data_IF_239314502928
#
_entry.id   IF_239314502928
#
_cell.length_a   1.000
_cell.length_b   1.000
_cell.length_c   1.000
_cell.angle_alpha   90.00
_cell.angle_beta   90.00
_cell.angle_gamma   90.00
#
_symmetry.space_group_name_H-M   'P 1'
#
loop_
_entity.id
_entity.type
_entity.pdbx_description
1 polymer ?
#
# COMPACT_ATOMS: atom_id res chain seq x y z
N UNK A 1 15.77 8.29 25.51
CA UNK A 1 14.79 7.82 25.67
C UNK A 1 15.23 6.43 24.28
N UNK A 2 15.10 5.48 24.89
CA UNK A 2 15.21 4.34 23.64
C UNK A 2 13.61 4.32 23.16
N UNK A 3 13.46 4.41 21.80
CA UNK A 3 12.06 4.54 21.31
C UNK A 3 11.95 2.86 19.96
N UNK A 4 11.93 1.99 19.92
CA UNK A 4 11.41 0.92 19.12
C UNK A 4 9.79 0.85 18.63
N UNK A 5 9.34 1.58 18.95
CA UNK A 5 7.48 1.31 17.71
C UNK A 5 7.89 2.59 16.86
N UNK A 6 8.71 2.89 16.26
CA UNK A 6 8.71 3.68 14.74
C UNK A 6 7.84 2.61 13.66
N UNK A 7 8.27 1.72 13.62
CA UNK A 7 6.91 1.12 12.88
C UNK A 7 5.51 1.41 12.88
N UNK A 8 4.80 1.84 14.24
CA UNK A 8 3.67 1.91 14.28
C UNK A 8 3.23 3.96 14.19
N UNK A 9 4.60 4.34 14.69
CA UNK A 9 4.90 6.07 14.08
C UNK A 9 6.06 6.36 14.29
N UNK A 10 7.00 7.38 13.54
CA UNK A 10 8.60 7.67 14.25
C UNK A 10 8.11 8.74 15.00
N UNK A 11 8.91 8.57 15.95
CA UNK A 11 8.94 9.62 17.20
C UNK A 11 10.61 9.26 17.74
N UNK A 12 11.50 10.68 18.00
CA UNK A 12 10.89 12.40 17.48
C UNK A 12 10.56 12.43 15.74
N UNK A 13 9.36 13.37 15.63
CA UNK A 13 9.48 13.19 14.56
C UNK A 13 10.39 14.35 13.67
N UNK A 14 10.80 14.31 12.69
CA UNK A 14 12.00 15.30 12.20
C UNK A 14 11.76 16.57 12.25
N UNK A 15 12.56 17.55 12.59
CA UNK A 15 12.04 19.10 12.72
C UNK A 15 11.62 19.57 11.32
N UNK A 16 12.34 19.20 10.47
CA UNK A 16 11.74 19.27 8.82
C UNK A 16 10.19 19.42 8.34
N UNK A 17 9.95 18.14 9.46
CA UNK A 17 8.18 17.51 9.15
C UNK A 17 7.77 18.93 10.02
N UNK A 18 7.84 18.97 11.26
CA UNK A 18 6.67 20.38 11.94
C UNK A 18 7.24 21.51 10.89
N UNK A 19 7.98 22.04 11.16
CA UNK A 19 8.11 23.21 9.91
C UNK A 19 7.43 22.79 8.58
N UNK A 20 7.30 21.91 8.08
CA UNK A 20 6.65 21.92 6.43
C UNK A 20 5.38 21.70 7.05
N UNK A 21 4.61 21.41 8.30
CA UNK A 21 3.17 21.43 8.68
C UNK A 21 3.00 23.08 8.48
N UNK A 22 3.95 23.49 9.71
CA UNK A 22 3.61 25.36 10.54
C UNK A 22 3.69 26.19 8.99
N UNK A 23 4.59 25.91 7.99
CA UNK A 23 4.21 26.40 6.68
C UNK A 23 3.26 26.16 5.65
N UNK A 24 2.63 25.06 5.55
CA UNK A 24 1.62 25.34 5.07
C UNK A 24 0.44 25.34 5.64
N UNK A 25 0.48 25.69 7.28
CA UNK A 25 -1.23 26.37 7.64
C UNK A 25 -0.86 27.59 7.22
N UNK A 26 -0.12 28.12 7.11
CA UNK A 26 0.47 29.58 7.67
C UNK A 26 0.29 30.04 6.16
N UNK A 27 1.16 29.63 5.03
CA UNK A 27 0.93 29.91 3.98
C UNK A 27 0.48 29.03 2.43
N UNK A 28 0.14 28.21 2.39
CA UNK A 28 -0.36 27.37 1.37
C UNK A 28 -1.84 27.06 2.13
N UNK A 29 -2.94 27.30 2.89
CA UNK A 29 -3.89 27.05 3.23
C UNK A 29 -5.25 26.82 2.33
N UNK A 30 -4.81 27.52 1.03
CA UNK A 30 -5.97 27.34 0.14
C UNK A 30 -5.80 26.22 -0.64
N UNK A 31 -7.46 25.96 -0.67
CA UNK A 31 -7.50 24.84 -1.94
C UNK A 31 -7.36 25.11 -3.18
N UNK A 32 -6.11 23.74 -3.53
CA UNK A 32 -5.74 23.83 -4.81
C UNK A 32 -6.47 23.07 -5.48
N UNK A 33 -7.71 22.79 -5.69
CA UNK A 33 -8.64 22.54 -6.84
C UNK A 33 -9.63 23.75 -7.27
N UNK A 34 -9.63 24.94 -6.68
CA UNK A 34 -10.89 25.18 -6.84
C UNK A 34 -10.67 26.83 -6.82
N UNK A 35 -9.90 27.35 -7.27
CA UNK A 35 -9.57 28.59 -7.08
C UNK A 35 -8.17 29.06 -8.75
N UNK A 36 -8.59 29.71 -9.23
CA UNK A 36 -7.76 30.85 -10.42
C UNK A 36 -6.80 32.18 -9.35
N UNK A 37 -6.94 32.06 -8.64
CA UNK A 37 -5.83 32.67 -7.80
C UNK A 37 -4.44 32.57 -7.30
N UNK A 38 -3.60 33.39 -7.23
CA UNK A 38 -2.22 32.67 -7.22
C UNK A 38 -2.00 32.07 -5.71
N UNK A 39 -2.54 32.33 -4.45
CA UNK A 39 -2.47 31.59 -3.63
C UNK A 39 -3.21 29.64 -3.85
N UNK A 40 -4.03 29.55 -4.51
CA UNK A 40 -4.55 28.06 -4.74
C UNK A 40 -3.69 28.13 -6.02
N UNK A 41 -2.98 28.31 -7.08
CA UNK A 41 -1.43 27.81 -7.57
C UNK A 41 -0.31 27.57 -6.75
N UNK A 42 -0.20 28.12 -5.98
CA UNK A 42 0.64 27.65 -5.22
C UNK A 42 0.63 26.53 -4.29
N UNK A 43 -0.51 26.45 -3.43
CA UNK A 43 -1.29 25.30 -2.96
C UNK A 43 -1.15 23.74 -3.55
N UNK A 44 -1.14 23.84 -5.14
CA UNK A 44 -1.47 22.80 -6.28
C UNK A 44 0.08 22.37 -6.53
N UNK A 45 0.62 23.32 -6.64
CA UNK A 45 1.95 23.58 -7.18
C UNK A 45 3.00 22.32 -5.57
N UNK A 46 2.55 23.01 -4.48
CA UNK A 46 3.32 22.29 -3.31
C UNK A 46 2.82 20.80 -3.32
N UNK A 47 1.48 20.50 -3.51
CA UNK A 47 1.10 19.42 -3.52
C UNK A 47 1.30 18.60 -4.93
N UNK A 48 1.35 18.91 -5.97
CA UNK A 48 2.38 18.53 -7.02
C UNK A 48 3.95 17.68 -6.81
N UNK A 49 4.30 19.05 -5.77
CA UNK A 49 6.13 18.65 -6.02
C UNK A 49 6.08 17.58 -4.72
N UNK A 50 5.12 17.45 -3.87
CA UNK A 50 5.18 15.88 -3.07
C UNK A 50 4.82 14.69 -3.57
N UNK A 51 3.51 14.49 -5.28
CA UNK A 51 3.43 13.61 -5.67
C UNK A 51 5.19 13.43 -6.76
N UNK A 52 6.05 14.46 -7.16
CA UNK A 52 6.85 13.86 -7.76
C UNK A 52 8.16 13.10 -7.04
N UNK A 53 8.26 14.04 -5.41
CA UNK A 53 8.98 13.28 -4.72
C UNK A 53 8.96 12.15 -4.29
N UNK A 54 7.75 11.63 -3.96
CA UNK A 54 6.91 10.57 -3.52
C UNK A 54 7.85 8.89 -5.38
N UNK A 55 6.94 9.64 -6.66
CA UNK A 55 7.28 8.98 -7.56
C UNK A 55 8.77 8.81 -7.93
N UNK A 56 9.48 9.81 -7.84
CA UNK A 56 11.08 9.36 -7.85
C UNK A 56 11.57 7.79 -6.94
N UNK A 57 10.99 8.57 -5.02
CA UNK A 57 11.39 7.21 -4.33
C UNK A 57 10.60 5.44 -5.14
N UNK A 58 9.26 5.63 -5.75
CA UNK A 58 8.49 4.57 -5.72
C UNK A 58 8.95 4.26 -7.88
N UNK A 59 9.96 5.24 -8.20
CA UNK A 59 9.67 4.92 -9.75
C UNK A 59 8.53 4.94 -10.81
N UNK A 60 7.50 5.90 -10.42
CA UNK A 60 6.53 5.72 -11.24
C UNK A 60 6.06 7.37 -11.82
N UNK A 61 4.84 7.77 -12.23
CA UNK A 61 4.68 9.31 -12.51
C UNK A 61 4.02 9.60 -11.54
N UNK A 62 4.08 11.00 -11.51
CA UNK A 62 3.94 11.73 -10.45
C UNK A 62 1.84 11.61 -10.53
N UNK A 63 1.24 11.41 -11.44
CA UNK A 63 0.15 11.24 -11.85
C UNK A 63 -0.64 9.37 -10.96
N UNK A 64 0.18 8.87 -10.85
CA UNK A 64 0.13 7.41 -10.25
C UNK A 64 0.18 7.32 -9.33
N UNK A 65 1.02 8.59 -8.47
CA UNK A 65 0.69 9.42 -6.58
C UNK A 65 -0.94 9.36 -6.30
N UNK A 66 -1.47 8.77 -5.34
CA UNK A 66 -2.87 9.18 -4.57
C UNK A 66 -2.33 9.67 -3.42
N UNK A 67 -2.48 10.07 -2.71
CA UNK A 67 -2.93 10.43 -1.55
C UNK A 67 -4.06 10.34 -0.26
N UNK A 68 -3.75 9.34 0.55
CA UNK A 68 -5.65 9.08 1.70
C UNK A 68 -4.90 8.88 2.58
N UNK A 69 -5.43 8.96 3.50
CA UNK A 69 -5.66 9.16 4.91
C UNK A 69 -4.68 8.66 5.70
N UNK A 70 -4.68 7.03 5.28
CA UNK A 70 -4.22 6.07 6.31
C UNK A 70 -3.61 5.02 5.08
N UNK A 71 -2.88 3.97 5.24
CA UNK A 71 -2.39 2.40 4.21
C UNK A 71 -4.12 1.65 4.39
N UNK A 72 -4.71 1.83 5.83
CA UNK A 72 -5.99 1.14 5.76
C UNK A 72 -7.05 1.58 4.78
N UNK A 73 -7.05 2.49 4.43
CA UNK A 73 -7.67 3.35 3.12
C UNK A 73 -7.54 2.97 1.61
N UNK A 74 -6.20 3.08 1.98
CA UNK A 74 -5.36 2.72 0.41
C UNK A 74 -5.83 1.04 0.00
N UNK A 75 -5.43 0.73 0.92
CA UNK A 75 -5.74 -1.29 1.04
C UNK A 75 -7.37 -1.40 0.24
N UNK A 76 -8.27 -0.76 1.00
CA UNK A 76 -9.90 -1.03 1.28
C UNK A 76 -9.66 -0.03 -0.38
N UNK A 77 -9.30 0.64 -1.05
CA UNK A 77 -9.39 1.34 -1.90
C UNK A 77 -8.56 0.45 -3.43
N UNK A 78 -7.77 -0.23 -3.45
CA UNK A 78 -7.12 -1.28 -3.96
C UNK A 78 -7.66 -2.53 -4.10
N UNK A 79 -8.49 -3.20 -3.14
CA UNK A 79 -8.61 -4.20 -2.91
C UNK A 79 -10.26 -4.25 -3.41
N UNK A 80 -11.19 -3.04 -3.11
CA UNK A 80 -12.51 -2.86 -3.70
C UNK A 80 -12.58 -2.46 -5.16
N UNK A 81 -11.34 -1.88 -5.48
CA UNK A 81 -11.25 -1.15 -7.02
C UNK A 81 -11.02 -2.59 -7.83
N UNK A 82 -10.04 -3.26 -7.17
CA UNK A 82 -9.20 -4.41 -8.51
C UNK A 82 -10.12 -4.98 -8.62
N UNK A 83 -10.91 -5.93 -7.28
CA UNK A 83 -11.29 -7.16 -7.15
C UNK A 83 -12.83 -7.15 -8.00
N UNK A 84 -13.86 -8.48 -8.70
CA UNK A 84 -14.85 -8.10 -8.97
C UNK A 84 -15.39 -9.70 -8.76
N UNK A 85 -16.95 -9.56 -8.89
CA UNK A 85 -17.39 -10.71 -8.52
C UNK A 85 -16.83 -11.73 -9.06
N UNK A 86 -16.27 -13.15 -8.25
CA UNK A 86 -15.76 -14.46 -8.69
C UNK A 86 -14.33 -14.46 -9.15
N UNK A 87 -13.92 -13.13 -8.85
CA UNK A 87 -12.55 -13.22 -8.76
C UNK A 87 -11.70 -14.00 -7.08
N UNK A 88 -10.24 -14.33 -7.94
CA UNK A 88 -9.78 -14.73 -6.88
C UNK A 88 -8.51 -14.04 -6.17
N UNK A 89 -8.12 -13.84 -4.98
CA UNK A 89 -7.26 -13.03 -4.59
C UNK A 89 -6.31 -13.97 -3.75
N UNK A 90 -4.78 -14.04 -3.19
CA UNK A 90 -4.24 -14.44 -3.04
C UNK A 90 -3.32 -13.47 -1.68
N UNK A 91 -3.62 -13.92 -0.24
CA UNK A 91 -3.01 -12.95 0.83
C UNK A 91 -1.97 -13.84 1.32
N UNK A 92 -0.97 -13.42 2.16
CA UNK A 92 0.05 -13.56 2.85
C UNK A 92 -0.68 -14.09 4.11
N UNK A 93 0.18 -14.78 4.97
CA UNK A 93 -0.51 -15.49 6.57
C UNK A 93 0.26 -14.30 7.36
N UNK A 94 0.76 -13.23 6.53
CA UNK A 94 1.35 -12.49 8.15
C UNK A 94 0.77 -11.11 7.53
N UNK A 95 -0.63 -10.72 6.80
CA UNK A 95 -1.54 -9.54 6.73
C UNK A 95 -2.23 -8.97 7.48
N UNK A 96 -1.91 -7.83 8.25
CA UNK A 96 -2.33 -6.80 8.61
C UNK A 96 -4.07 -6.98 8.40
N UNK A 97 -4.81 -6.86 9.27
CA UNK A 97 -6.30 -6.40 9.89
C UNK A 97 -7.04 -5.82 8.56
N UNK A 98 -5.86 -4.23 8.28
CA UNK A 98 -6.48 -3.70 7.11
C UNK A 98 -6.67 -4.64 6.00
N UNK A 99 -5.82 -5.64 5.27
CA UNK A 99 -6.14 -6.60 4.38
C UNK A 99 -7.52 -8.08 4.98
N UNK A 100 -7.15 -8.41 5.96
CA UNK A 100 -7.39 -9.73 6.22
C UNK A 100 -8.77 -9.07 5.99
N UNK A 101 -9.60 -8.34 7.18
CA UNK A 101 -11.01 -8.33 7.12
C UNK A 101 -11.57 -7.41 6.15
N UNK A 102 -11.29 -6.97 4.88
CA UNK A 102 -11.66 -6.32 3.89
C UNK A 102 -11.68 -7.76 3.04
N UNK A 103 -10.95 -8.65 2.80
CA UNK A 103 -10.58 -10.03 2.04
C UNK A 103 -12.00 -10.91 2.37
N UNK A 104 -11.83 -11.27 3.67
CA UNK A 104 -12.71 -12.07 4.79
C UNK A 104 -14.19 -11.28 4.30
N UNK A 105 -14.37 -10.20 4.35
CA UNK A 105 -15.71 -9.57 4.43
C UNK A 105 -16.20 -9.77 2.79
N UNK A 106 -15.13 -9.59 2.02
CA UNK A 106 -16.08 -9.90 0.46
C UNK A 106 -16.07 -11.19 0.17
N UNK A 107 -15.33 -12.12 0.87
CA UNK A 107 -15.45 -13.72 0.73
C UNK A 107 -16.71 -14.10 0.89
N UNK A 108 -17.13 -13.60 2.80
CA UNK A 108 -18.48 -14.14 3.45
C UNK A 108 -19.69 -13.52 2.75
N UNK A 109 -19.23 -12.75 1.86
CA UNK A 109 -20.65 -11.85 1.11
C UNK A 109 -20.57 -12.64 -0.48
N UNK A 110 -19.88 -13.88 -0.84
CA UNK A 110 -20.15 -14.80 -1.68
C UNK A 110 -19.05 -13.63 -3.07
N UNK A 111 -19.16 -13.07 -3.16
CA UNK A 111 -18.43 -12.00 -3.92
C UNK A 111 -16.84 -12.51 -4.81
N UNK A 112 -16.25 -12.74 -3.45
CA UNK A 112 -14.77 -13.13 -4.44
C UNK A 112 -14.47 -14.66 -3.37
N UNK A 113 -13.31 -15.31 -3.84
CA UNK A 113 -12.52 -16.53 -2.90
C UNK A 113 -11.56 -15.92 -2.90
N UNK A 114 -10.72 -16.49 -2.24
CA UNK A 114 -9.29 -15.94 -1.08
C UNK A 114 -8.92 -16.98 -1.02
N UNK A 115 -6.98 -17.43 -1.28
CA UNK A 115 -6.30 -17.96 -0.81
C UNK A 115 -5.33 -17.50 0.13
N UNK A 116 -4.45 -18.10 1.58
CA UNK A 116 -3.47 -17.91 1.99
C UNK A 116 -2.11 -18.38 1.98
N UNK A 117 -1.61 -17.60 1.88
CA UNK A 117 0.08 -18.31 1.19
C UNK A 117 0.63 -18.06 2.69
N UNK A 118 1.32 -19.46 2.72
CA UNK A 118 2.30 -19.86 4.37
C UNK A 118 3.80 -19.01 3.94
N UNK A 119 4.30 -17.96 4.68
CA UNK A 119 5.52 -17.62 4.71
C UNK A 119 6.35 -18.53 5.07
N UNK A 120 7.07 -18.61 4.66
CA UNK A 120 8.53 -19.29 5.11
C UNK A 120 10.19 -18.62 5.50
N UNK A 121 10.84 -19.33 5.93
CA UNK A 121 12.15 -18.71 6.11
C UNK A 121 13.13 -18.94 4.71
N UNK A 122 13.06 -19.96 3.81
CA UNK A 122 12.82 -19.89 2.29
C UNK A 122 12.40 -18.81 1.52
N UNK A 123 13.29 -17.94 0.70
CA UNK A 123 12.37 -17.02 -0.21
C UNK A 123 11.67 -17.92 -1.01
N UNK A 124 12.45 -19.01 -1.90
CA UNK A 124 12.03 -19.80 -2.87
C UNK A 124 11.00 -21.21 -2.22
N UNK A 125 10.91 -21.02 -1.03
CA UNK A 125 9.61 -21.82 -0.54
C UNK A 125 8.14 -21.02 -0.50
N UNK A 126 8.74 -19.42 -0.20
CA UNK A 126 7.10 -18.59 0.16
C UNK A 126 6.94 -18.02 -1.12
N UNK A 127 7.80 -17.97 -2.76
CA UNK A 127 7.16 -17.69 -3.58
C UNK A 127 7.03 -18.93 -4.41
N UNK A 128 7.28 -20.31 -4.26
CA UNK A 128 6.40 -21.36 -4.03
C UNK A 128 5.05 -21.66 -4.02
N UNK A 129 4.89 -21.62 -2.64
CA UNK A 129 3.52 -21.68 -2.30
C UNK A 129 2.32 -20.62 -2.91
N UNK A 130 3.43 -18.98 -2.62
CA UNK A 130 2.05 -18.13 -3.81
C UNK A 130 2.01 -18.55 -5.08
N UNK A 131 2.62 -19.27 -5.67
CA UNK A 131 2.45 -19.49 -7.32
C UNK A 131 1.61 -20.92 -7.06
N UNK A 132 1.64 -21.66 -6.47
CA UNK A 132 1.05 -22.75 -6.25
C UNK A 132 -0.25 -22.36 -5.77
N UNK A 133 -1.26 -21.40 -5.39
CA UNK A 133 -2.40 -21.29 -5.32
C UNK A 133 -3.13 -20.31 -6.45
N UNK A 134 -1.86 -20.07 -7.42
CA UNK A 134 -2.49 -18.85 -8.62
C UNK A 134 -3.68 -20.26 -9.05
N UNK A 135 -5.07 -19.73 -9.51
CA UNK A 135 -6.02 -19.85 -10.44
C UNK A 135 -6.29 -19.01 -11.55
N UNK A 136 -7.13 -20.03 -12.35
CA UNK A 136 -7.48 -19.03 -13.60
C UNK A 136 -7.99 -17.86 -13.49
N UNK A 137 -9.01 -17.80 -12.55
CA UNK A 137 -9.69 -16.38 -12.27
C UNK A 137 -9.03 -15.60 -10.80
N UNK A 138 -7.32 -16.24 -10.45
CA UNK A 138 -6.65 -14.97 -9.62
C UNK A 138 -6.23 -13.47 -10.38
N UNK A 139 -6.80 -12.46 -9.71
CA UNK A 139 -6.53 -11.52 -10.49
C UNK A 139 -5.71 -10.76 -9.43
N UNK A 140 -5.66 -10.71 -8.03
CA UNK A 140 -4.86 -10.08 -7.40
C UNK A 140 -3.86 -10.75 -6.11
N UNK A 141 -3.09 -10.40 -6.17
CA UNK A 141 -2.04 -10.76 -5.24
C UNK A 141 -1.68 -9.59 -4.06
N UNK A 142 -2.21 -9.95 -2.52
CA UNK A 142 -1.51 -8.74 -1.39
C UNK A 142 -0.86 -9.04 -0.51
N UNK A 143 0.38 -8.66 -0.75
CA UNK A 143 1.18 -8.87 0.58
C UNK A 143 1.74 -8.26 1.45
N UNK A 144 2.11 -7.74 2.74
CA UNK A 144 3.08 -6.92 3.49
C UNK A 144 4.46 -7.28 2.68
N UNK A 145 5.36 -5.84 3.09
CA UNK A 145 6.74 -6.45 2.83
C UNK A 145 7.47 -6.93 4.20
N UNK A 146 6.97 -6.51 5.11
CA UNK A 146 7.45 -7.18 6.77
C UNK A 146 5.79 -7.05 7.62
N UNK A 147 6.30 -8.35 8.19
CA UNK A 147 5.27 -8.06 9.30
C UNK A 147 5.01 -7.25 10.72
N UNK A 148 4.40 -6.22 11.38
CA UNK A 148 4.59 -5.59 12.09
C UNK A 148 4.55 -6.47 13.86
N UNK A 149 4.60 -7.81 13.62
CA UNK A 149 4.36 -8.77 14.70
C UNK A 149 5.46 -9.44 14.80
N UNK A 150 5.72 -9.82 14.05
CA UNK A 150 7.01 -11.09 13.44
C UNK A 150 8.26 -10.42 13.14
N UNK A 151 8.50 -8.84 12.51
CA UNK A 151 9.61 -8.64 12.23
C UNK A 151 10.27 -9.63 10.94
N UNK A 152 9.75 -10.14 10.60
CA UNK A 152 9.83 -10.92 9.69
C UNK A 152 9.68 -10.36 7.76
N UNK A 153 10.68 -10.43 6.96
CA UNK A 153 10.34 -9.59 5.79
C UNK A 153 9.92 -10.97 4.78
N UNK A 154 8.92 -10.84 3.96
CA UNK A 154 8.40 -10.99 2.69
C UNK A 154 9.06 -10.70 1.23
N UNK A 155 9.62 -11.75 0.55
CA UNK A 155 9.94 -11.59 -0.47
C UNK A 155 9.69 -11.08 -1.90
N UNK A 156 9.03 -9.78 -1.75
CA UNK A 156 7.87 -9.02 -2.36
C UNK A 156 8.56 -9.11 -3.91
N UNK A 157 9.52 -8.39 -4.18
CA UNK A 157 10.50 -8.71 -5.48
C UNK A 157 9.92 -9.61 -6.36
N UNK A 158 10.26 -10.80 -5.47
CA UNK A 158 10.48 -12.46 -5.92
C UNK A 158 8.67 -12.55 -6.55
N UNK A 159 8.34 -12.25 -5.63
CA UNK A 159 6.86 -12.90 -5.50
C UNK A 159 5.92 -11.52 -6.73
N UNK A 160 6.34 -10.28 -6.54
CA UNK A 160 6.12 -9.63 -7.62
C UNK A 160 6.42 -10.07 -9.32
N UNK A 161 8.21 -10.61 -9.45
CA UNK A 161 8.39 -10.88 -10.75
C UNK A 161 7.65 -12.24 -10.71
N UNK A 162 7.49 -12.89 -9.94
CA UNK A 162 5.83 -13.77 -10.38
C UNK A 162 5.13 -13.68 -10.92
N UNK A 163 4.23 -12.92 -10.00
CA UNK A 163 2.70 -12.57 -10.10
C UNK A 163 2.82 -11.76 -11.65
N UNK A 164 3.69 -10.87 -12.10
CA UNK A 164 4.19 -10.22 -13.21
C UNK A 164 4.31 -11.64 -14.67
N UNK A 165 5.29 -12.46 -14.73
CA UNK A 165 4.95 -13.48 -15.56
C UNK A 165 3.45 -14.17 -15.47
N UNK A 166 2.77 -14.57 -14.44
CA UNK A 166 1.80 -15.00 -14.83
C UNK A 166 0.55 -14.37 -14.71
N UNK A 167 0.49 -12.81 -14.96
CA UNK A 167 -0.64 -12.10 -15.66
C UNK A 167 -1.32 -11.77 -13.97
N UNK A 168 -0.88 -11.54 -12.84
CA UNK A 168 -1.63 -11.47 -12.10
C UNK A 168 -1.19 -9.97 -11.51
N UNK A 169 -2.02 -9.26 -11.53
CA UNK A 169 -1.94 -7.94 -10.49
C UNK A 169 -1.01 -8.38 -9.03
N UNK A 170 -0.53 -7.38 -8.75
CA UNK A 170 0.17 -7.42 -7.04
C UNK A 170 0.20 -5.94 -6.35
N UNK A 171 -0.40 -5.86 -4.89
CA UNK A 171 -0.27 -5.05 -4.27
C UNK A 171 0.50 -5.57 -3.25
N UNK A 172 1.41 -4.44 -2.54
CA UNK A 172 2.28 -4.47 -0.98
C UNK A 172 2.02 -3.26 -0.15
N UNK A 173 2.00 -4.07 0.60
CA UNK A 173 1.28 -3.09 1.76
C UNK A 173 3.20 -2.51 2.65
N UNK A 174 3.26 -1.20 2.39
CA UNK A 174 4.86 -0.98 2.95
C UNK A 174 4.61 0.15 4.25
N UNK A 175 3.79 0.18 5.20
CA UNK A 175 3.19 0.59 5.87
C UNK A 175 4.08 0.14 7.36
N UNK A 176 5.22 -0.35 7.51
CA UNK A 176 6.13 -0.62 8.59
C UNK A 176 7.25 0.39 8.58
#
# INVERSE_FOLDING_TARGET
MIYFDNAATTFPKPPCVAKAVQEALVRYGANPGRGGHDLSIETARRVYRCRELAAQLFCCQPEQVVFTKNCTESLNIVIKGVLRPGDHVIISDLEHNAVYRVVDALARQGLITYSVAETCPSDEKTVWNFEHLIRPNTRLIVCTQGSNVFGVRVPVEKIGAMARRRGVLMAVDLSL
#
